data_IF_677046016633
#
_entry.id   IF_677046016633
#
_cell.length_a   1.000
_cell.length_b   1.000
_cell.length_c   1.000
_cell.angle_alpha   90.00
_cell.angle_beta   90.00
_cell.angle_gamma   90.00
#
_symmetry.space_group_name_H-M   'P 1'
#
loop_
_entity.id
_entity.type
_entity.pdbx_description
1 polymer ?
#
# COMPACT_ATOMS: atom_id res chain seq x y z
N UNK A 1 1.32 0.15 -8.66
CA UNK A 1 0.19 -0.91 -7.99
C UNK A 1 0.03 -1.93 -8.82
N UNK A 2 -0.01 -3.16 -8.18
CA UNK A 2 -1.00 -4.46 -9.15
C UNK A 2 -1.38 -4.90 -8.05
N UNK A 3 -2.43 -5.41 -8.39
CA UNK A 3 -3.89 -6.68 -7.91
C UNK A 3 -3.48 -7.46 -8.86
N UNK A 4 -2.48 -7.79 -9.58
CA UNK A 4 -2.20 -9.52 -10.37
C UNK A 4 -3.50 -9.61 -11.01
N UNK A 5 -4.21 -8.56 -11.97
CA UNK A 5 -5.38 -9.62 -12.88
C UNK A 5 -5.27 -10.38 -13.49
N UNK A 6 -6.00 -11.16 -13.53
CA UNK A 6 -6.25 -11.76 -14.27
C UNK A 6 -7.15 -11.74 -15.57
N UNK A 7 -6.66 -11.75 -16.79
CA UNK A 7 -7.42 -11.35 -18.15
C UNK A 7 -8.02 -12.28 -18.64
N UNK A 8 -9.29 -11.46 -19.41
CA UNK A 8 -9.70 -13.27 -20.12
C UNK A 8 -9.14 -13.76 -21.18
N UNK A 9 -9.24 -14.99 -21.16
CA UNK A 9 -8.58 -16.14 -21.83
C UNK A 9 -6.93 -16.24 -21.43
N UNK A 10 -6.44 -15.99 -20.52
CA UNK A 10 -5.49 -15.93 -19.83
C UNK A 10 -5.59 -17.37 -18.15
N UNK A 11 -4.65 -17.58 -18.38
CA UNK A 11 -4.48 -18.63 -16.95
C UNK A 11 -4.00 -17.82 -15.87
N UNK A 12 -4.19 -18.56 -14.96
CA UNK A 12 -3.51 -17.72 -13.16
C UNK A 12 -2.35 -17.85 -13.47
N UNK A 13 -1.80 -18.72 -14.13
CA UNK A 13 0.14 -18.99 -14.01
C UNK A 13 0.34 -17.69 -14.84
N UNK A 14 -0.63 -17.77 -16.51
CA UNK A 14 0.02 -16.02 -17.31
C UNK A 14 -0.06 -15.22 -16.02
N UNK A 15 -0.81 -14.89 -15.61
CA UNK A 15 -1.04 -13.68 -14.71
C UNK A 15 -0.24 -13.46 -13.63
N UNK A 16 0.27 -14.67 -13.22
CA UNK A 16 1.34 -14.45 -12.32
C UNK A 16 2.96 -14.34 -13.02
N UNK A 17 2.99 -15.13 -14.10
CA UNK A 17 4.20 -14.38 -15.02
C UNK A 17 4.33 -13.29 -15.33
N UNK A 18 2.91 -12.37 -15.88
CA UNK A 18 3.03 -11.19 -15.90
C UNK A 18 3.01 -10.08 -15.05
N UNK A 19 3.00 -10.64 -13.73
CA UNK A 19 3.40 -9.83 -12.33
C UNK A 19 5.09 -9.71 -12.66
N UNK A 20 5.50 -10.98 -12.88
CA UNK A 20 6.88 -10.87 -12.69
C UNK A 20 7.20 -9.78 -13.93
N UNK A 21 7.08 -9.83 -15.22
CA UNK A 21 7.15 -9.31 -16.34
C UNK A 21 6.84 -7.89 -16.53
N UNK A 22 5.87 -7.19 -15.61
CA UNK A 22 5.72 -6.03 -15.54
C UNK A 22 6.47 -4.95 -14.34
N UNK A 23 6.54 -5.88 -12.78
CA UNK A 23 7.48 -5.66 -12.17
C UNK A 23 9.12 -5.50 -12.86
N UNK A 24 9.57 -6.45 -13.80
CA UNK A 24 11.27 -6.24 -14.29
C UNK A 24 10.69 -4.63 -15.26
N UNK A 25 9.97 -4.30 -15.99
CA UNK A 25 9.54 -3.26 -17.05
C UNK A 25 9.66 -2.06 -15.82
N UNK A 26 8.72 -2.45 -15.41
CA UNK A 26 8.91 -1.00 -13.72
C UNK A 26 10.45 -0.82 -13.25
N UNK A 27 11.08 -1.99 -13.09
CA UNK A 27 12.41 -1.60 -12.61
C UNK A 27 13.42 -0.62 -14.02
N UNK A 28 13.34 -1.88 -15.32
CA UNK A 28 13.80 -0.87 -16.18
C UNK A 28 13.63 -0.22 -16.52
N UNK A 29 12.34 0.83 -16.21
CA UNK A 29 12.07 2.30 -16.50
C UNK A 29 12.44 2.88 -15.76
N UNK A 30 12.53 2.79 -14.23
CA UNK A 30 13.45 3.80 -13.39
C UNK A 30 12.52 3.92 -12.53
N UNK A 31 11.56 3.42 -12.49
CA UNK A 31 10.27 3.31 -10.88
C UNK A 31 10.63 3.05 -9.66
N UNK A 32 10.58 4.32 -8.84
CA UNK A 32 11.08 3.76 -7.60
C UNK A 32 10.61 2.79 -6.34
N UNK A 33 9.30 2.27 -6.71
CA UNK A 33 8.69 1.11 -6.07
C UNK A 33 7.14 0.41 -6.93
N UNK A 34 7.56 -0.73 -6.53
CA UNK A 34 6.08 -1.54 -6.72
C UNK A 34 5.50 -1.93 -5.78
N UNK A 35 4.09 -1.53 -6.00
CA UNK A 35 3.21 -1.85 -4.70
C UNK A 35 2.43 -3.27 -5.09
N UNK A 36 2.37 -3.87 -4.16
CA UNK A 36 1.29 -5.31 -4.71
C UNK A 36 0.14 -4.93 -3.34
N UNK A 37 -0.97 -5.28 -3.96
CA UNK A 37 -2.51 -5.18 -3.30
C UNK A 37 -2.62 -6.42 -2.61
N UNK A 38 -3.61 -6.28 -1.12
CA UNK A 38 -3.93 -7.72 -0.96
C UNK A 38 -5.62 -7.81 -1.40
N UNK A 39 -6.04 -9.06 -1.45
CA UNK A 39 -7.28 -9.22 -1.91
C UNK A 39 -7.41 -10.64 -1.70
N UNK A 40 -8.30 -11.00 -1.39
CA UNK A 40 -8.43 -12.70 -0.88
C UNK A 40 -10.26 -13.07 -1.68
N UNK A 41 -10.65 -14.25 -1.81
CA UNK A 41 -11.65 -14.64 -1.90
C UNK A 41 -11.96 -13.93 -3.83
N UNK A 42 -11.10 -13.49 -4.52
CA UNK A 42 -11.22 -12.98 -5.72
C UNK A 42 -10.57 -13.80 -6.92
N UNK A 43 -11.73 -14.51 -7.89
CA UNK A 43 -11.35 -14.77 -8.74
C UNK A 43 -10.53 -14.20 -10.19
N UNK A 44 -10.48 -12.83 -10.05
CA UNK A 44 -10.14 -11.80 -10.71
C UNK A 44 -8.82 -11.06 -10.57
N UNK A 45 -8.45 -11.09 -9.36
CA UNK A 45 -7.24 -10.50 -8.77
C UNK A 45 -5.99 -12.11 -7.77
N UNK A 46 -5.10 -12.18 -7.77
CA UNK A 46 -4.66 -12.87 -7.46
C UNK A 46 -3.35 -12.07 -6.51
N UNK A 47 -3.78 -11.43 -5.91
CA UNK A 47 -2.89 -10.99 -5.02
C UNK A 47 -3.02 -11.59 -3.41
N UNK A 48 -3.38 -12.68 -3.64
CA UNK A 48 -4.24 -12.81 -1.92
C UNK A 48 -2.90 -12.89 -1.11
N UNK A 49 -1.69 -13.27 -1.59
CA UNK A 49 -0.55 -13.79 -1.12
C UNK A 49 0.52 -12.94 -1.15
N UNK A 50 0.36 -11.55 -0.06
CA UNK A 50 0.93 -10.58 -0.86
C UNK A 50 2.19 -10.11 -0.91
N UNK A 51 2.38 -10.97 0.55
CA UNK A 51 4.29 -11.00 0.83
C UNK A 51 4.88 -12.48 0.03
N UNK A 52 4.05 -13.45 -0.09
CA UNK A 52 4.88 -13.88 -1.36
C UNK A 52 4.81 -13.83 -2.74
N UNK A 53 4.39 -13.05 -3.07
CA UNK A 53 4.27 -12.48 -4.19
C UNK A 53 5.43 -10.99 -3.98
N UNK A 54 5.84 -10.33 -2.89
CA UNK A 54 6.79 -9.15 -2.90
C UNK A 54 7.76 -9.66 -3.33
N UNK A 55 7.96 -10.94 -2.08
CA UNK A 55 9.29 -12.56 -2.44
C UNK A 55 9.79 -12.73 -4.01
N UNK A 56 8.54 -12.59 -4.63
CA UNK A 56 9.05 -12.72 -6.15
C UNK A 56 9.44 -11.57 -7.16
N UNK A 57 8.50 -10.89 -6.75
CA UNK A 57 9.22 -9.45 -7.35
C UNK A 57 10.58 -8.71 -7.00
N UNK A 58 11.14 -9.25 -5.69
CA UNK A 58 12.17 -8.55 -5.16
C UNK A 58 13.37 -9.24 -5.89
N UNK A 59 13.37 -10.81 -6.39
CA UNK A 59 13.85 -11.78 -6.68
C UNK A 59 14.20 -11.49 -8.10
N UNK A 60 13.11 -11.16 -8.99
CA UNK A 60 12.60 -11.17 -9.98
C UNK A 60 13.32 -9.24 -10.40
N UNK A 61 14.25 -8.56 -9.61
CA UNK A 61 14.43 -7.33 -9.98
C UNK A 61 15.74 -6.93 -9.03
N UNK A 62 16.44 -5.84 -9.60
CA UNK A 62 17.48 -5.41 -8.75
C UNK A 62 17.50 -4.47 -7.86
N UNK A 63 16.66 -3.14 -8.52
CA UNK A 63 16.70 -1.84 -7.98
C UNK A 63 15.95 -1.19 -7.32
N UNK A 64 14.40 -1.94 -7.85
CA UNK A 64 13.06 -1.88 -7.72
C UNK A 64 12.82 -1.86 -6.18
N UNK A 65 12.55 -0.92 -5.24
CA UNK A 65 11.43 -1.09 -4.13
C UNK A 65 10.10 -1.80 -4.26
N UNK A 66 9.88 -2.70 -3.33
CA UNK A 66 9.12 -3.23 -3.31
C UNK A 66 7.85 -3.25 -1.66
N UNK A 67 6.88 -2.58 -2.13
CA UNK A 67 5.72 -2.51 -0.91
C UNK A 67 4.42 -3.25 -0.64
N UNK A 68 3.54 -3.65 0.02
CA UNK A 68 2.55 -3.98 0.13
C UNK A 68 1.23 -2.76 0.37
N UNK A 69 0.55 -3.00 -0.94
CA UNK A 69 -0.25 -1.97 -0.71
C UNK A 69 -1.66 -2.25 -0.65
N UNK A 70 -2.23 -2.59 0.12
CA UNK A 70 -1.26 -2.86 1.65
C UNK A 70 -2.18 -4.43 2.11
N UNK A 71 -1.06 -4.45 2.95
CA UNK A 71 -1.36 -6.03 3.92
C UNK A 71 -2.83 -5.46 5.06
N UNK A 72 -4.06 -6.04 4.59
CA UNK A 72 -4.56 -5.94 5.16
C UNK A 72 -4.89 -6.49 6.44
N UNK A 73 -4.45 -5.26 7.62
CA UNK A 73 -3.70 -5.83 8.78
C UNK A 73 -4.53 -6.61 9.91
N UNK A 74 -6.14 -6.52 9.88
CA UNK A 74 -7.78 -6.86 10.82
C UNK A 74 -7.18 -8.71 10.39
N UNK A 75 -6.60 -8.96 8.76
CA UNK A 75 -7.10 -10.46 8.23
C UNK A 75 -5.56 -11.13 9.58
N UNK A 76 -4.68 -10.34 9.90
CA UNK A 76 -3.46 -10.72 10.05
C UNK A 76 -2.89 -10.97 11.50
N UNK A 77 -1.97 -12.02 11.98
CA UNK A 77 -1.29 -11.63 13.42
C UNK A 77 -0.47 -10.52 13.25
N UNK A 78 -0.22 -9.41 14.26
CA UNK A 78 0.88 -8.62 13.75
C UNK A 78 2.61 -9.62 13.76
N UNK A 79 2.41 -10.11 14.77
CA UNK A 79 3.56 -10.87 14.63
C UNK A 79 4.41 -11.77 13.43
N UNK A 80 2.84 -12.30 12.59
CA UNK A 80 3.79 -13.25 11.51
C UNK A 80 4.05 -11.88 10.51
N UNK A 81 3.23 -10.96 10.06
CA UNK A 81 3.48 -9.98 9.68
C UNK A 81 4.83 -9.32 9.81
N UNK A 82 5.32 -9.08 10.91
CA UNK A 82 6.42 -8.70 11.30
C UNK A 82 7.84 -9.61 10.83
N UNK A 83 7.67 -11.09 11.20
CA UNK A 83 8.69 -12.07 10.75
C UNK A 83 8.73 -12.30 8.85
N UNK A 84 7.69 -12.00 8.45
CA UNK A 84 7.43 -12.08 6.71
C UNK A 84 7.92 -11.28 6.40
N UNK A 85 7.80 -9.87 6.74
CA UNK A 85 8.37 -8.79 6.13
C UNK A 85 10.02 -8.08 6.44
N UNK A 86 9.95 -8.20 7.85
CA UNK A 86 11.20 -9.09 8.35
C UNK A 86 12.54 -9.82 7.95
N UNK A 87 11.97 -10.60 7.59
CA UNK A 87 12.85 -11.73 6.61
C UNK A 87 13.13 -11.26 5.21
N UNK A 88 12.20 -10.71 4.41
CA UNK A 88 12.33 -10.17 3.14
C UNK A 88 13.22 -8.64 3.40
N UNK A 89 13.03 -7.97 4.61
CA UNK A 89 13.90 -6.91 4.76
C UNK A 89 15.26 -7.32 5.15
N UNK A 90 15.38 -8.48 5.51
CA UNK A 90 16.76 -9.25 5.12
C UNK A 90 17.77 -9.57 3.99
N UNK A 91 16.66 -10.31 3.73
CA UNK A 91 17.19 -10.79 2.41
C UNK A 91 17.40 -9.28 1.24
N UNK A 92 16.32 -8.65 1.21
CA UNK A 92 16.54 -7.30 0.24
C UNK A 92 16.57 -5.75 1.12
N UNK A 93 17.91 -5.97 1.66
CA UNK A 93 18.07 -4.56 2.49
C UNK A 93 17.81 -2.84 2.10
N UNK A 94 16.93 -2.21 1.97
CA UNK A 94 16.73 -1.21 1.53
C UNK A 94 15.49 -1.08 0.30
N UNK A 95 14.91 -2.22 0.73
CA UNK A 95 14.15 -2.50 -1.32
C UNK A 95 12.85 -3.21 -0.70
N UNK A 96 12.54 -3.40 0.54
CA UNK A 96 11.10 -3.61 1.09
C UNK A 96 10.23 -2.20 2.13
N UNK A 97 9.04 -1.97 1.66
CA UNK A 97 8.05 -1.53 2.58
C UNK A 97 6.63 -2.09 3.01
N UNK A 98 6.14 -1.62 3.94
CA UNK A 98 5.12 -2.01 4.46
C UNK A 98 4.02 -1.15 4.57
N UNK A 99 3.24 -1.19 3.67
CA UNK A 99 2.22 -0.69 3.73
C UNK A 99 0.97 -1.32 4.44
N UNK A 100 -0.11 -0.69 5.20
CA UNK A 100 -1.05 -1.53 6.12
C UNK A 100 -2.60 -1.30 6.15
N UNK A 101 -2.99 -1.64 5.73
CA UNK A 101 -4.71 -1.31 5.76
C UNK A 101 -5.65 -1.77 6.81
N UNK A 102 -6.67 -0.95 7.11
CA UNK A 102 -7.48 -1.23 7.86
C UNK A 102 -8.63 -1.89 7.56
N UNK A 103 -9.23 -2.01 6.09
CA UNK A 103 -10.39 -2.52 5.70
C UNK A 103 -9.74 -3.73 5.25
N UNK A 104 -10.73 -5.37 5.72
CA UNK A 104 -10.62 -6.67 5.16
C UNK A 104 -10.70 -7.05 4.30
N UNK A 105 -10.50 -5.92 2.63
CA UNK A 105 -10.09 -6.39 1.43
C UNK A 105 -10.87 -7.37 1.08
N UNK A 106 -12.39 -8.04 1.31
CA UNK A 106 -12.80 -9.19 1.33
C UNK A 106 -14.32 -8.89 1.30
N UNK A 107 -15.11 -9.87 1.15
CA UNK A 107 -16.27 -10.08 1.64
C UNK A 107 -16.07 -11.41 3.42
N UNK A 108 -17.48 -10.73 4.38
CA UNK A 108 -17.26 -11.50 5.48
C UNK A 108 -17.26 -12.47 5.36
N UNK A 109 -17.78 -14.07 5.03
CA UNK A 109 -17.21 -14.79 5.16
C UNK A 109 -16.03 -15.25 4.60
N UNK A 110 -15.16 -14.40 3.83
CA UNK A 110 -13.93 -15.09 3.46
C UNK A 110 -12.64 -14.70 4.91
N UNK A 111 -13.55 -12.92 4.98
CA UNK A 111 -12.58 -12.35 6.12
C UNK A 111 -12.77 -13.54 7.54
N UNK A 112 -14.30 -13.85 7.76
CA UNK A 112 -13.76 -15.20 9.25
C UNK A 112 -13.47 -16.49 8.55
N UNK A 113 -12.21 -17.00 7.31
CA UNK A 113 -11.75 -18.16 7.36
C UNK A 113 -10.29 -17.30 7.43
N UNK A 114 -10.13 -16.17 7.25
CA UNK A 114 -9.00 -15.68 7.51
C UNK A 114 -8.51 -15.40 9.11
N UNK A 115 -9.29 -14.90 9.39
CA UNK A 115 -8.91 -15.00 10.96
C UNK A 115 -10.13 -15.77 12.28
N UNK A 116 -9.79 -16.48 12.90
CA UNK A 116 -11.26 -17.00 13.46
C UNK A 116 -11.38 -16.61 15.08
N UNK A 117 -11.51 -15.01 14.64
CA UNK A 117 -12.05 -14.44 15.94
C UNK A 117 -12.31 -12.90 15.28
N UNK A 118 -13.09 -12.16 16.52
CA UNK A 118 -13.70 -10.69 15.71
C UNK A 118 -12.20 -9.85 15.62
N UNK A 119 -11.97 -9.13 14.50
CA UNK A 119 -11.03 -8.40 14.46
C UNK A 119 -11.49 -6.85 14.58
N UNK A 120 -11.43 -5.98 15.56
CA UNK A 120 -11.51 -5.04 16.50
C UNK A 120 -10.70 -3.75 15.16
N UNK A 121 -11.42 -3.33 14.48
CA UNK A 121 -10.78 -2.10 13.67
C UNK A 121 -10.41 -1.26 14.55
N UNK A 122 -10.84 -0.71 15.75
CA UNK A 122 -10.23 -0.07 16.91
C UNK A 122 -9.18 -0.30 17.18
N UNK A 123 -8.45 -1.25 17.20
CA UNK A 123 -7.07 -1.90 17.61
C UNK A 123 -6.04 -1.58 16.50
N UNK A 124 -6.43 -1.46 15.15
CA UNK A 124 -5.51 -0.79 14.20
C UNK A 124 -4.08 -0.24 14.57
N UNK A 125 -4.47 0.56 14.64
CA UNK A 125 -3.41 1.73 15.32
C UNK A 125 -2.35 0.74 16.84
N UNK A 126 -3.02 -0.12 17.36
CA UNK A 126 -2.03 -0.66 18.60
C UNK A 126 -1.40 -2.17 17.72
N UNK A 127 -2.11 -2.63 16.59
CA UNK A 127 -1.81 -3.45 15.82
C UNK A 127 -0.09 -2.89 15.14
N UNK A 128 -0.03 -2.06 14.48
CA UNK A 128 0.58 -1.34 13.97
C UNK A 128 1.88 -1.03 15.10
N UNK A 129 1.39 -0.46 15.71
CA UNK A 129 2.55 0.04 16.79
C UNK A 129 3.43 -1.77 17.51
N UNK A 130 2.67 -2.50 17.53
CA UNK A 130 2.81 -4.03 17.46
C UNK A 130 4.34 -3.94 16.59
N UNK A 131 3.97 -4.24 15.41
CA UNK A 131 4.60 -4.68 14.10
C UNK A 131 5.82 -3.48 14.57
N UNK A 132 6.08 -2.11 14.44
CA UNK A 132 6.90 -1.46 14.93
C UNK A 132 8.08 -1.81 16.15
N UNK A 133 7.44 -2.54 17.31
CA UNK A 133 7.92 -3.09 18.04
C UNK A 133 8.75 -4.35 17.71
N UNK A 134 8.65 -5.11 16.80
CA UNK A 134 8.83 -6.45 16.13
C UNK A 134 10.41 -5.81 15.43
N UNK A 135 9.91 -5.10 14.45
CA UNK A 135 10.94 -4.62 13.60
C UNK A 135 12.28 -3.88 13.89
N UNK A 136 11.93 -3.26 15.00
CA UNK A 136 12.64 -2.13 15.83
C UNK A 136 13.70 -2.37 16.74
N UNK A 137 14.63 -1.80 16.93
CA UNK A 137 16.01 -2.08 18.33
C UNK A 137 15.45 -1.81 20.06
N UNK A 138 14.14 -1.41 19.88
CA UNK A 138 13.99 -0.91 21.58
C UNK A 138 12.72 -1.96 21.80
N UNK A 139 11.96 -2.05 22.91
CA UNK A 139 11.09 -2.55 23.53
C UNK A 139 9.77 -1.66 23.25
N UNK A 140 8.32 -2.02 23.01
CA UNK A 140 7.82 -1.30 23.42
C UNK A 140 6.92 -0.48 24.51
N UNK A 141 6.94 0.76 24.41
CA UNK A 141 6.49 0.99 25.69
C UNK A 141 5.14 0.51 26.52
N UNK A 142 5.76 0.05 28.08
CA UNK A 142 4.76 -0.48 28.59
C UNK A 142 3.12 -0.75 28.63
N UNK A 143 2.21 0.47 28.17
CA UNK A 143 1.68 1.14 27.93
C UNK A 143 1.39 1.86 26.56
N UNK A 144 0.43 1.54 25.63
CA UNK A 144 0.19 2.82 24.91
C UNK A 144 -1.56 2.99 24.99
N UNK A 145 -1.43 3.80 25.90
CA UNK A 145 -3.00 4.43 26.58
C UNK A 145 -3.74 4.34 25.44
N UNK A 146 -4.89 3.36 25.78
CA UNK A 146 -6.27 3.04 24.39
C UNK A 146 -6.59 5.07 24.33
N UNK A 147 -6.68 5.78 24.90
CA UNK A 147 -7.06 6.86 24.88
C UNK A 147 -6.51 7.56 23.94
N UNK A 148 -5.82 7.66 23.36
CA UNK A 148 -4.51 8.14 22.25
C UNK A 148 -5.12 7.79 21.27
N UNK A 149 -6.07 6.43 20.89
CA UNK A 149 -6.00 5.79 19.31
C UNK A 149 -7.82 6.03 19.21
N UNK A 150 -8.74 6.47 19.72
CA UNK A 150 -9.90 6.78 19.10
C UNK A 150 -11.05 6.83 20.44
N UNK A 151 -10.89 7.50 21.74
CA UNK A 151 -11.64 7.50 22.65
C UNK A 151 -12.92 6.59 22.93
N UNK A 152 -12.51 5.52 23.13
CA UNK A 152 -12.99 4.11 23.72
C UNK A 152 -12.60 3.34 25.02
N UNK A 153 -12.98 3.57 26.14
CA UNK A 153 -12.13 3.22 27.54
C UNK A 153 -11.57 1.78 27.55
N UNK A 154 -10.51 1.93 28.01
CA UNK A 154 -9.86 0.26 27.97
C UNK A 154 -10.66 -0.60 28.44
N UNK A 155 -10.62 -1.75 27.57
CA UNK A 155 -11.05 -2.93 27.84
C UNK A 155 -10.28 -3.55 28.75
N UNK A 156 -10.79 -4.48 29.75
CA UNK A 156 -10.17 -4.99 30.65
C UNK A 156 -9.27 -6.34 30.50
N UNK A 157 -10.06 -6.82 28.82
CA UNK A 157 -8.91 -7.83 28.71
C UNK A 157 -7.66 -7.55 27.67
N UNK A 158 -7.62 -6.28 27.77
CA UNK A 158 -6.11 -5.64 26.70
C UNK A 158 -4.85 -5.72 28.23
N UNK A 159 -5.41 -6.22 29.37
CA UNK A 159 -4.21 -6.56 29.97
C UNK A 159 -3.86 -7.87 30.36
N UNK A 160 -4.00 -8.80 29.54
CA UNK A 160 -3.15 -10.11 28.66
C UNK A 160 -2.52 -10.72 27.92
N UNK A 161 -2.09 -9.28 27.09
CA UNK A 161 -0.96 -8.95 26.54
C UNK A 161 0.24 -8.05 26.53
N UNK A 162 0.41 -7.44 27.89
CA UNK A 162 1.34 -6.82 28.36
C UNK A 162 2.41 -7.69 28.85
N UNK A 163 3.65 -7.40 28.01
CA UNK A 163 4.78 -8.30 28.77
C UNK A 163 4.72 -8.27 30.15
N UNK A 164 5.03 -8.68 30.62
CA UNK A 164 5.91 -8.94 32.47
C UNK A 164 7.22 -7.87 32.46
N UNK A 165 7.32 -7.15 32.86
CA UNK A 165 8.16 -6.31 33.36
C UNK A 165 9.83 -7.03 33.67
N UNK A 166 10.48 -7.27 32.67
CA UNK A 166 11.40 -8.03 32.79
C UNK A 166 11.42 -9.83 32.07
N UNK A 167 10.49 -10.18 32.02
CA UNK A 167 9.70 -11.01 31.14
C UNK A 167 10.83 -11.85 29.54
N UNK A 168 10.50 -12.91 29.29
CA UNK A 168 11.05 -13.15 28.13
C UNK A 168 9.81 -12.74 26.64
N UNK A 169 10.86 -11.79 25.93
CA UNK A 169 10.11 -11.16 24.96
C UNK A 169 9.96 -11.72 23.50
N UNK A 170 9.06 -11.73 22.87
CA UNK A 170 8.09 -12.08 21.56
C UNK A 170 9.28 -11.23 20.55
N UNK A 171 9.86 -12.05 20.17
CA UNK A 171 10.60 -11.60 18.68
C UNK A 171 10.57 -11.85 17.55
N UNK A 172 10.68 -11.35 17.12
CA UNK A 172 10.08 -11.45 15.40
C UNK A 172 11.58 -11.56 14.50
N UNK A 173 12.14 -12.98 14.16
CA UNK A 173 13.46 -13.26 13.78
C UNK A 173 13.09 -13.71 12.44
N UNK A 174 14.09 -13.10 11.30
CA UNK A 174 14.76 -12.32 11.82
C UNK A 174 15.05 -11.47 11.52
N UNK A 175 13.89 -10.15 11.47
CA UNK A 175 13.49 -8.69 11.25
C UNK A 175 13.61 -7.59 12.57
N UNK A 176 14.23 -8.44 13.77
CA UNK A 176 14.46 -7.34 14.37
C UNK A 176 15.55 -6.37 14.06
N UNK A 177 14.87 -4.83 13.93
CA UNK A 177 16.33 -4.18 14.11
C UNK A 177 16.62 -3.57 12.28
N UNK A 178 15.88 -4.08 11.38
CA UNK A 178 15.46 -4.05 9.98
C UNK A 178 15.12 -2.55 9.41
N UNK A 179 14.07 -2.29 10.59
CA UNK A 179 13.37 -0.99 9.94
C UNK A 179 12.91 -0.74 8.93
N UNK A 180 12.48 -1.81 8.15
CA UNK A 180 11.61 -1.35 6.89
C UNK A 180 10.62 0.39 7.09
N UNK A 181 10.29 0.78 5.88
CA UNK A 181 9.45 1.84 6.08
C UNK A 181 7.81 1.90 6.18
N UNK A 182 6.83 1.57 7.05
CA UNK A 182 6.07 1.41 6.98
C UNK A 182 4.94 2.64 7.02
N UNK A 183 3.82 2.21 6.03
CA UNK A 183 2.74 3.46 5.50
C UNK A 183 1.72 2.84 6.03
N UNK A 184 0.85 3.79 6.20
CA UNK A 184 -0.82 3.83 6.43
C UNK A 184 -1.39 4.02 5.17
N UNK A 185 -2.47 3.11 4.92
CA UNK A 185 -2.66 3.07 3.34
C UNK A 185 -4.42 3.22 3.91
N UNK A 186 -5.39 4.71 3.69
CA UNK A 186 -6.61 5.00 3.30
C UNK A 186 -7.06 5.50 2.35
N UNK A 187 -7.86 5.44 2.60
CA UNK A 187 -9.30 6.37 1.70
C UNK A 187 -10.12 7.47 2.19
N UNK A 188 -9.88 7.43 3.65
CA UNK A 188 -10.98 8.18 4.43
C UNK A 188 -9.45 9.19 5.47
N UNK A 189 -10.68 9.40 6.10
CA UNK A 189 -10.14 10.80 7.67
C UNK A 189 -9.29 9.92 8.33
N UNK A 190 -10.22 9.01 8.71
CA UNK A 190 -9.50 8.05 10.03
C UNK A 190 -8.05 7.31 9.72
N UNK A 191 -7.85 7.20 8.72
CA UNK A 191 -7.00 6.41 8.15
C UNK A 191 -5.49 7.40 8.05
N UNK A 192 -5.71 8.79 7.67
CA UNK A 192 -5.15 9.95 7.51
C UNK A 192 -4.88 10.39 9.32
N UNK A 193 -5.65 9.96 10.31
CA UNK A 193 -5.58 10.76 11.36
C UNK A 193 -4.56 9.53 11.94
N UNK A 194 -4.82 8.49 11.96
CA UNK A 194 -4.01 7.08 12.42
C UNK A 194 -2.13 7.69 11.85
N UNK A 195 -2.11 7.06 10.84
CA UNK A 195 -1.00 8.00 9.88
C UNK A 195 -0.40 8.99 11.18
N UNK A 196 -0.58 10.46 10.56
CA UNK A 196 -0.57 11.63 11.39
C UNK A 196 0.21 11.49 13.09
N UNK A 197 -1.00 10.86 13.70
CA UNK A 197 -0.53 10.48 15.46
C UNK A 197 0.32 9.57 15.51
N UNK A 198 0.87 8.39 14.80
CA UNK A 198 2.01 7.56 14.59
C UNK A 198 3.18 8.70 13.94
N UNK A 199 3.29 9.14 13.62
CA UNK A 199 4.60 9.93 12.68
C UNK A 199 4.93 8.74 11.01
N UNK A 200 3.76 8.11 10.77
CA UNK A 200 3.95 6.97 9.36
C UNK A 200 3.50 7.82 8.51
N UNK A 201 4.15 7.54 6.91
CA UNK A 201 3.92 8.03 6.15
C UNK A 201 2.85 7.54 5.76
N UNK A 202 1.72 8.22 4.77
CA UNK A 202 0.52 7.96 4.27
C UNK A 202 0.21 7.92 3.25
N UNK A 203 -0.43 6.95 2.61
CA UNK A 203 -0.57 6.67 1.16
C UNK A 203 -2.34 6.48 0.60
N UNK A 204 -2.91 7.52 0.03
CA UNK A 204 -4.35 7.98 0.01
C UNK A 204 -4.77 7.11 -1.09
N UNK A 205 -5.87 6.27 -0.76
CA UNK A 205 -6.08 5.56 -2.15
C UNK A 205 -7.52 5.90 -3.07
N UNK A 206 -7.08 7.20 -3.84
CA UNK A 206 -7.84 8.01 -4.45
C UNK A 206 -8.10 7.62 -5.59
N UNK A 207 -7.87 6.66 -6.14
CA UNK A 207 -8.46 5.77 -7.46
C UNK A 207 -9.61 4.89 -7.41
N UNK A 208 -9.78 5.15 -6.00
CA UNK A 208 -11.58 3.76 -6.10
C UNK A 208 -12.14 5.29 -5.13
N UNK A 209 -12.06 6.27 -4.47
CA UNK A 209 -12.22 7.48 -3.65
C UNK A 209 -11.40 8.55 -3.56
N UNK A 210 -12.02 8.97 -4.79
CA UNK A 210 -11.21 10.36 -5.46
C UNK A 210 -11.47 11.84 -4.21
N UNK A 211 -13.16 11.67 -4.01
CA UNK A 211 -13.86 12.98 -3.27
C UNK A 211 -13.19 13.61 -1.86
N UNK A 212 -12.48 12.23 -1.24
CA UNK A 212 -12.19 12.25 0.02
C UNK A 212 -10.65 12.23 0.31
N UNK A 213 -10.21 12.81 -0.91
CA UNK A 213 -8.61 12.22 -1.04
C UNK A 213 -7.89 13.15 -0.26
N UNK A 214 -8.48 14.89 -0.40
CA UNK A 214 -7.95 15.93 -0.48
C UNK A 214 -8.11 16.40 1.00
N UNK A 215 -9.47 15.90 1.80
CA UNK A 215 -9.80 16.19 2.67
C UNK A 215 -9.00 15.25 4.02
N UNK A 216 -8.31 13.94 3.29
CA UNK A 216 -7.49 13.22 4.11
C UNK A 216 -6.26 13.70 4.16
N UNK A 217 -5.57 13.97 2.97
CA UNK A 217 -4.29 14.70 3.03
C UNK A 217 -4.40 15.77 3.89
N UNK A 218 -5.06 16.73 3.82
CA UNK A 218 -5.25 17.79 4.74
C UNK A 218 -5.47 17.66 6.12
N UNK A 219 -6.26 16.38 6.41
CA UNK A 219 -6.34 16.09 8.32
C UNK A 219 -4.67 14.91 8.52
N UNK A 220 -4.26 14.68 7.44
CA UNK A 220 -2.43 13.72 7.94
C UNK A 220 -2.11 14.96 8.39
N UNK A 221 -2.06 15.69 7.37
CA UNK A 221 -0.61 16.80 7.92
C UNK A 221 -0.93 17.79 8.96
N UNK A 222 -2.26 18.30 8.90
CA UNK A 222 -2.79 19.03 10.47
C UNK A 222 -2.24 17.66 11.66
N UNK A 223 -3.01 16.56 11.74
CA UNK A 223 -2.81 15.81 12.79
C UNK A 223 -0.94 15.64 13.01
N UNK A 224 0.22 15.56 12.14
CA UNK A 224 1.62 15.47 12.10
C UNK A 224 2.22 16.56 12.64
N UNK A 225 1.38 18.04 11.79
CA UNK A 225 2.13 19.13 12.55
C UNK A 225 1.45 19.09 14.26
N UNK A 226 0.26 18.79 14.78
CA UNK A 226 0.09 18.90 16.34
C UNK A 226 0.45 18.07 17.33
N UNK A 227 1.81 17.40 16.45
CA UNK A 227 2.34 16.13 17.43
C UNK A 227 2.74 16.61 18.21
N UNK A 228 2.82 16.49 19.70
CA UNK A 228 3.77 16.59 20.42
C UNK A 228 5.00 16.00 20.34
N UNK A 229 6.48 16.69 20.95
CA UNK A 229 7.38 16.25 21.43
C UNK A 229 7.34 14.75 22.20
N UNK A 230 8.07 13.87 21.83
CA UNK A 230 7.82 12.51 22.73
C UNK A 230 6.34 11.69 22.05
N UNK A 231 5.61 12.17 21.30
CA UNK A 231 4.82 11.34 20.20
C UNK A 231 5.05 9.60 20.47
N UNK A 232 4.02 8.71 20.53
CA UNK A 232 4.54 7.49 19.63
C UNK A 232 4.39 7.05 18.30
N UNK A 233 5.16 6.83 17.93
CA UNK A 233 5.85 6.51 16.44
C UNK A 233 7.47 5.90 16.68
N UNK A 234 7.89 5.71 15.05
CA UNK A 234 9.12 5.34 15.25
C UNK A 234 9.79 6.45 15.34
N UNK A 235 11.26 5.99 16.33
CA UNK A 235 12.47 6.76 16.53
C UNK A 235 12.95 7.45 14.90
N UNK A 236 13.19 8.50 14.65
CA UNK A 236 13.92 8.72 13.27
C UNK A 236 12.45 8.50 12.40
N UNK A 237 11.32 8.83 12.42
CA UNK A 237 10.25 9.21 11.45
C UNK A 237 10.58 10.60 10.67
N UNK A 238 10.46 10.71 9.62
CA UNK A 238 11.24 11.89 8.84
C UNK A 238 10.28 12.83 9.05
N UNK A 239 10.34 14.08 9.97
CA UNK A 239 9.63 15.09 10.86
C UNK A 239 8.81 15.91 9.00
N UNK A 240 9.47 15.71 8.25
CA UNK A 240 8.51 15.83 7.00
C UNK A 240 7.41 14.98 6.51
N UNK A 241 6.15 15.07 6.32
CA UNK A 241 4.73 14.79 5.78
C UNK A 241 5.18 13.92 4.71
N UNK A 242 5.17 12.55 4.46
CA UNK A 242 4.94 11.95 3.31
C UNK A 242 3.96 11.43 3.13
N UNK A 243 3.28 11.61 1.68
CA UNK A 243 2.66 11.23 1.41
C UNK A 243 2.29 11.25 0.10
N UNK A 244 1.91 10.19 -0.02
CA UNK A 244 1.68 9.26 -1.78
C UNK A 244 0.17 8.97 -2.00
N UNK A 245 -0.06 9.02 -3.75
CA UNK A 245 -1.91 9.05 -3.73
C UNK A 245 -1.74 7.96 -4.56
N UNK A 246 -2.64 6.93 -4.82
CA UNK A 246 -2.65 6.11 -6.11
C UNK A 246 -4.16 6.50 -7.20
N UNK A 247 -3.76 6.83 -8.42
CA UNK A 247 -4.59 6.84 -8.90
C UNK A 247 -4.16 6.61 -9.99
N UNK A 248 -5.87 6.34 -11.04
CA UNK A 248 -6.17 5.05 -12.22
C UNK A 248 -5.24 5.90 -13.34
N UNK A 249 -4.44 5.22 -14.24
CA UNK A 249 -3.45 5.76 -15.28
C UNK A 249 -3.56 5.07 -16.49
N UNK A 250 -3.71 5.22 -17.70
CA UNK A 250 -4.20 4.84 -18.84
C UNK A 250 -3.38 5.41 -20.12
N UNK A 251 -2.15 5.42 -20.62
CA UNK A 251 -1.14 5.83 -21.13
C UNK A 251 -0.90 5.12 -22.66
N UNK A 252 -1.56 5.70 -23.70
CA UNK A 252 -1.59 5.32 -25.11
C UNK A 252 -0.63 6.31 -25.89
N UNK A 253 -0.30 5.66 -27.21
CA UNK A 253 0.47 6.45 -28.62
C UNK A 253 -0.06 7.67 -29.11
N UNK A 254 -1.52 7.41 -28.59
CA UNK A 254 -2.48 8.61 -29.78
C UNK A 254 -3.63 8.65 -28.71
N UNK A 255 -4.22 9.73 -29.48
CA UNK A 255 -5.52 10.20 -28.34
C UNK A 255 -6.40 9.24 -29.30
N UNK A 256 -6.75 8.55 -30.40
CA UNK A 256 -7.74 8.11 -30.99
C UNK A 256 -8.79 6.93 -30.35
N UNK A 257 -9.66 7.27 -30.42
CA UNK A 257 -10.46 6.31 -29.34
C UNK A 257 -10.33 4.85 -29.60
N UNK A 258 -10.17 4.57 -31.03
CA UNK A 258 -9.89 3.31 -31.53
C UNK A 258 -8.71 2.17 -30.59
N UNK A 259 -7.32 3.10 -30.74
CA UNK A 259 -6.61 2.68 -29.76
C UNK A 259 -6.87 2.29 -28.24
N UNK A 260 -7.68 3.27 -27.68
CA UNK A 260 -8.23 2.65 -26.13
C UNK A 260 -8.83 1.87 -26.41
N UNK A 261 -10.03 1.62 -27.49
CA UNK A 261 -10.80 0.12 -27.08
C UNK A 261 -10.07 -1.36 -27.18
N UNK A 262 -8.63 -0.73 -27.73
CA UNK A 262 -7.92 -2.14 -27.25
C UNK A 262 -7.40 -2.62 -25.95
N UNK A 263 -7.32 -1.70 -25.14
CA UNK A 263 -7.09 -1.76 -23.71
C UNK A 263 -8.00 -2.42 -22.94
N UNK A 264 -9.03 -2.14 -23.72
CA UNK A 264 -10.45 -2.72 -22.75
C UNK A 264 -11.44 -3.09 -23.66
N UNK A 265 -11.41 -4.08 -24.46
CA UNK A 265 -12.62 -4.52 -25.47
C UNK A 265 -13.55 -5.27 -24.64
N UNK A 266 -14.48 -5.22 -25.44
CA UNK A 266 -16.47 -5.13 -24.71
C UNK A 266 -16.57 -4.43 -23.48
N UNK A 267 -15.66 -3.55 -23.07
CA UNK A 267 -15.85 -2.73 -21.71
C UNK A 267 -15.96 -1.44 -21.94
N UNK A 268 -16.42 -0.68 -23.43
CA UNK A 268 -16.13 0.84 -23.47
C UNK A 268 -16.93 1.56 -22.83
N UNK A 269 -18.07 1.51 -22.12
CA UNK A 269 -18.65 2.25 -21.06
C UNK A 269 -18.01 1.87 -19.81
N UNK A 270 -17.49 1.29 -19.39
CA UNK A 270 -16.60 1.11 -18.31
C UNK A 270 -15.44 1.93 -18.22
N UNK A 271 -14.72 1.93 -19.82
CA UNK A 271 -13.61 2.90 -19.84
C UNK A 271 -13.71 4.43 -20.06
N UNK A 272 -14.88 4.32 -20.27
CA UNK A 272 -15.34 5.90 -20.35
C UNK A 272 -16.18 6.67 -19.43
N UNK A 273 -16.50 5.72 -18.29
CA UNK A 273 -16.44 6.42 -16.90
C UNK A 273 -15.38 6.31 -16.09
N UNK A 274 -14.09 5.10 -16.18
CA UNK A 274 -12.90 5.07 -15.61
C UNK A 274 -12.18 6.88 -16.16
N UNK A 275 -12.02 6.92 -17.55
CA UNK A 275 -11.72 7.87 -18.49
C UNK A 275 -12.02 9.55 -17.48
N UNK A 276 -13.56 9.81 -17.28
CA UNK A 276 -13.59 10.88 -16.49
C UNK A 276 -13.46 10.71 -14.98
N UNK A 277 -12.42 9.85 -14.17
CA UNK A 277 -11.97 10.01 -13.14
C UNK A 277 -10.27 9.53 -12.84
N UNK A 278 -9.55 9.53 -13.96
CA UNK A 278 -8.71 8.91 -14.28
C UNK A 278 -7.80 9.49 -15.27
N UNK A 279 -6.30 9.92 -15.03
CA UNK A 279 -5.55 10.18 -16.10
C UNK A 279 -5.31 9.32 -17.27
N UNK A 280 -6.29 9.73 -18.18
CA UNK A 280 -6.13 9.24 -20.03
C UNK A 280 -5.80 9.91 -20.67
N UNK A 281 -4.48 9.24 -21.37
CA UNK A 281 -4.33 10.37 -22.60
C UNK A 281 -2.83 10.13 -23.04
N UNK A 282 -2.17 10.64 -24.32
CA UNK A 282 -0.65 10.51 -24.88
C UNK A 282 0.15 10.67 -23.38
N UNK A 283 1.37 9.95 -23.67
CA UNK A 283 2.80 10.14 -22.93
C UNK A 283 2.60 11.36 -22.16
N UNK A 284 2.49 12.79 -22.83
CA UNK A 284 2.95 13.81 -22.41
C UNK A 284 2.01 14.86 -21.46
N UNK A 285 0.76 14.50 -22.23
CA UNK A 285 -0.81 15.04 -21.63
C UNK A 285 -0.87 14.49 -20.15
N UNK A 286 -0.73 13.17 -20.40
CA UNK A 286 -0.98 12.12 -19.20
C UNK A 286 -0.09 12.99 -17.66
N UNK A 287 1.59 13.07 -18.09
CA UNK A 287 2.70 12.96 -17.31
C UNK A 287 2.44 14.75 -16.51
N UNK A 288 2.13 15.81 -17.56
CA UNK A 288 2.04 17.11 -17.22
C UNK A 288 0.52 16.96 -16.48
N UNK A 289 -0.35 16.38 -16.71
CA UNK A 289 -1.31 16.54 -15.82
C UNK A 289 -1.22 15.75 -14.40
N UNK A 290 -0.42 14.80 -14.41
CA UNK A 290 0.11 13.94 -12.92
C UNK A 290 1.05 14.96 -12.28
N UNK A 291 1.80 15.77 -12.75
CA UNK A 291 2.59 16.29 -12.02
C UNK A 291 1.82 17.70 -11.68
N UNK A 292 0.94 18.52 -12.19
CA UNK A 292 -0.44 19.08 -11.96
C UNK A 292 -0.85 18.58 -10.53
N UNK A 293 -1.53 17.55 -10.70
CA UNK A 293 -1.80 17.18 -9.51
C UNK A 293 -1.03 16.82 -8.17
N UNK A 294 -0.18 16.16 -8.47
CA UNK A 294 1.11 16.17 -7.36
C UNK A 294 1.22 17.37 -6.90
N UNK A 295 1.62 18.46 -7.61
CA UNK A 295 1.74 20.15 -6.89
C UNK A 295 0.46 20.38 -6.36
N UNK A 296 -0.58 19.88 -6.95
CA UNK A 296 -1.85 20.61 -6.12
C UNK A 296 -2.02 19.90 -4.89
N UNK A 297 -2.07 18.52 -4.42
CA UNK A 297 -1.69 17.57 -3.57
C UNK A 297 -0.29 17.63 -2.41
N UNK A 298 0.49 18.19 -3.25
CA UNK A 298 1.96 18.25 -2.37
C UNK A 298 2.21 16.92 -2.33
N UNK A 299 2.56 16.26 -3.23
CA UNK A 299 2.58 14.80 -2.92
C UNK A 299 4.14 14.56 -3.36
N UNK A 300 4.72 13.38 -2.39
CA UNK A 300 5.99 13.15 -2.40
C UNK A 300 6.26 11.72 -3.62
N UNK A 301 5.11 10.92 -3.55
CA UNK A 301 4.68 9.82 -4.75
C UNK A 301 3.66 9.90 -5.58
N UNK A 302 3.69 9.31 -6.42
CA UNK A 302 2.15 9.10 -7.53
C UNK A 302 2.39 7.55 -7.54
N UNK A 303 1.24 6.88 -7.04
CA UNK A 303 1.16 5.43 -7.14
C UNK A 303 0.40 4.89 -8.47
N UNK A 304 0.97 5.03 -9.34
CA UNK A 304 0.08 4.73 -10.51
C UNK A 304 -0.88 3.17 -10.62
N UNK A 305 -1.59 3.15 -11.29
CA UNK A 305 -2.38 2.10 -11.30
C UNK A 305 -3.18 1.97 -12.95
N UNK A 306 -2.91 0.79 -13.60
CA UNK A 306 -3.56 0.65 -14.99
C UNK A 306 -4.42 -0.55 -14.75
N UNK A 307 -5.72 -0.96 -15.92
CA UNK A 307 -6.32 -1.36 -15.92
C UNK A 307 -6.40 -1.62 -17.36
N UNK A 308 -5.29 -1.70 -18.12
CA UNK A 308 -5.74 -2.03 -19.02
C UNK A 308 -5.88 -3.81 -19.39
N UNK A 309 -6.26 -4.51 -20.24
CA UNK A 309 -6.95 -5.71 -20.15
C UNK A 309 -5.61 -6.11 -20.84
N UNK A 310 -4.76 -5.95 -21.90
CA UNK A 310 -4.02 -6.67 -22.33
C UNK A 310 -2.60 -6.63 -21.65
N UNK A 311 -1.93 -7.87 -21.37
CA UNK A 311 -0.91 -7.42 -20.29
C UNK A 311 0.41 -6.64 -21.27
N UNK A 312 0.54 -7.07 -22.64
CA UNK A 312 1.74 -6.11 -23.14
C UNK A 312 1.15 -4.58 -23.17
N UNK A 313 -0.23 -4.45 -23.61
CA UNK A 313 -0.50 -2.62 -23.80
C UNK A 313 -0.51 -2.53 -22.21
N UNK A 314 -0.22 -3.29 -21.15
CA UNK A 314 -0.33 -2.30 -19.81
C UNK A 314 1.32 -2.26 -19.70
N UNK A 315 1.83 -3.37 -19.31
CA UNK A 315 3.43 -2.74 -19.57
C UNK A 315 3.71 -1.68 -20.48
N UNK A 316 3.19 -1.66 -21.82
CA UNK A 316 3.79 0.41 -22.58
C UNK A 316 2.67 0.99 -22.04
N UNK A 317 1.74 0.75 -21.22
CA UNK A 317 1.43 2.31 -20.87
C UNK A 317 2.53 2.76 -19.85
N UNK A 318 3.18 1.49 -19.25
CA UNK A 318 3.64 1.95 -17.91
C UNK A 318 5.54 2.43 -18.44
N UNK A 319 5.97 1.92 -19.45
CA UNK A 319 7.03 2.67 -20.24
C UNK A 319 6.84 3.39 -20.95
N UNK A 320 5.65 4.10 -21.63
CA UNK A 320 5.68 5.29 -22.16
C UNK A 320 5.05 6.23 -21.04
N UNK A 321 4.71 6.00 -20.31
CA UNK A 321 4.58 7.05 -19.02
C UNK A 321 6.04 8.02 -18.04
N UNK A 322 6.83 6.32 -17.96
CA UNK A 322 8.28 6.73 -17.57
C UNK A 322 9.04 7.39 -18.07
N UNK A 323 8.87 7.07 -19.73
CA UNK A 323 9.51 7.97 -20.70
C UNK A 323 9.05 9.79 -20.52
N UNK A 324 7.84 9.62 -20.71
CA UNK A 324 7.61 11.02 -20.50
C UNK A 324 7.47 11.77 -19.24
N UNK A 325 7.97 11.30 -18.20
CA UNK A 325 7.55 11.41 -17.04
C UNK A 325 9.63 11.76 -16.49
N UNK A 326 10.47 11.41 -17.18
CA UNK A 326 11.56 11.67 -16.94
C UNK A 326 12.33 12.26 -18.16
N UNK A 327 11.44 13.36 -19.56
CA UNK A 327 11.37 13.89 -20.30
C UNK A 327 11.74 15.28 -19.22
#
# INVERSE_FOLDING_TARGET
MDMVPVSAGCSRTDALTDMVALARTADAAGYERYWLAEHHGSTTYLSSATIVLMGQVLAATERLGVASGGIMLPNHAPLVVAEQIGTLATLYPGRVDLGLGRAPGTDQRTAAALRRGASDPGRFAEEILEILTYLGDEPVPERVPGSLLLGSPGNPDDALHAPEPGGPRVRAIPGEGTHPTVWVLGSSVNGARVAGRLGLPFAVASHFAPVQAEAAIATYRSVLESRAEGALGPRGAPDVPRVAAAVNVMVAPSQDPQAWRAYAPGREGAVEAAMSLSFVGTPDDVAARLREQAARWDLDEILVVTYAHDPALRRRSYELLAQAWNA
#
